data_IF_240401533798
#
_entry.id   IF_240401533798
#
_cell.length_a   1.000
_cell.length_b   1.000
_cell.length_c   1.000
_cell.angle_alpha   90.00
_cell.angle_beta   90.00
_cell.angle_gamma   90.00
#
_symmetry.space_group_name_H-M   'P 1'
#
loop_
_entity.id
_entity.type
_entity.pdbx_description
1 polymer ?
#
# COMPACT_ATOMS: atom_id res chain seq x y z
N UNK A 1 83.90 -13.61 -33.49
CA UNK A 1 83.12 -13.13 -34.83
C UNK A 1 81.66 -13.57 -34.05
N UNK A 2 80.82 -12.83 -34.47
CA UNK A 2 79.42 -12.47 -34.51
C UNK A 2 78.34 -13.62 -33.82
N UNK A 3 77.12 -13.10 -33.66
CA UNK A 3 76.07 -12.08 -33.17
C UNK A 3 74.56 -13.19 -33.03
N UNK A 4 73.95 -12.55 -31.85
CA UNK A 4 72.90 -12.60 -31.37
C UNK A 4 71.84 -13.56 -31.70
N UNK A 5 71.20 -14.11 -30.34
CA UNK A 5 69.63 -14.10 -30.10
C UNK A 5 69.58 -15.30 -28.98
N UNK A 6 68.22 -14.56 -28.26
CA UNK A 6 67.34 -13.55 -28.32
C UNK A 6 66.91 -13.23 -26.79
N UNK A 7 66.95 -11.86 -26.38
CA UNK A 7 65.95 -11.01 -24.76
C UNK A 7 64.44 -11.18 -25.85
N UNK A 8 64.10 -12.00 -24.59
CA UNK A 8 62.55 -11.87 -24.28
C UNK A 8 61.68 -12.65 -23.14
N UNK A 9 62.73 -12.37 -22.30
CA UNK A 9 61.83 -12.15 -20.79
C UNK A 9 60.54 -11.87 -20.70
N UNK A 10 59.18 -12.47 -20.72
CA UNK A 10 57.86 -11.64 -20.92
C UNK A 10 57.12 -12.19 -19.84
N UNK A 11 57.00 -11.68 -18.68
CA UNK A 11 56.08 -11.61 -17.48
C UNK A 11 54.94 -12.72 -18.08
N UNK A 12 54.57 -13.69 -16.84
CA UNK A 12 53.71 -14.70 -16.95
C UNK A 12 53.79 -14.07 -14.77
N UNK A 13 53.18 -12.95 -14.94
CA UNK A 13 53.08 -12.30 -13.26
C UNK A 13 51.84 -11.45 -13.29
N UNK A 14 50.62 -11.83 -12.71
CA UNK A 14 49.66 -11.29 -12.28
C UNK A 14 48.13 -10.55 -13.62
N UNK A 15 47.86 -11.81 -13.67
CA UNK A 15 46.25 -11.88 -14.59
C UNK A 15 45.64 -12.96 -13.71
N UNK A 16 45.03 -13.03 -12.40
CA UNK A 16 44.44 -13.85 -11.30
C UNK A 16 43.91 -12.57 -10.86
N UNK A 17 43.11 -11.24 -10.82
CA UNK A 17 42.33 -10.43 -10.51
C UNK A 17 41.01 -10.88 -10.01
N UNK A 18 40.68 -11.98 -9.12
CA UNK A 18 39.88 -12.00 -8.61
C UNK A 18 38.82 -11.49 -9.37
N UNK A 19 37.69 -12.38 -9.99
CA UNK A 19 36.32 -12.32 -10.62
C UNK A 19 35.46 -12.86 -9.07
N UNK A 20 35.65 -11.83 -8.08
CA UNK A 20 34.69 -12.35 -7.01
C UNK A 20 33.52 -12.14 -7.72
N UNK A 21 32.45 -12.97 -7.79
CA UNK A 21 30.77 -12.40 -8.02
C UNK A 21 30.95 -11.35 -7.08
N UNK A 22 30.30 -10.31 -7.37
CA UNK A 22 29.57 -9.35 -6.22
C UNK A 22 28.68 -9.66 -5.81
N UNK A 23 28.80 -11.24 -4.95
CA UNK A 23 27.50 -11.73 -3.64
C UNK A 23 27.21 -10.30 -2.87
N UNK A 24 26.36 -9.46 -3.46
CA UNK A 24 25.71 -8.21 -2.84
C UNK A 24 25.18 -9.04 -1.40
N UNK A 25 26.04 -8.43 -0.19
CA UNK A 25 25.47 -8.94 0.77
C UNK A 25 23.50 -8.91 0.50
N UNK A 26 22.87 -10.12 1.16
CA UNK A 26 21.91 -9.31 1.86
C UNK A 26 21.89 -8.44 2.86
N UNK A 27 20.92 -7.09 3.25
CA UNK A 27 21.05 -6.03 3.91
C UNK A 27 20.53 -7.07 5.00
N UNK A 28 21.27 -6.58 6.37
CA UNK A 28 20.53 -6.79 7.64
C UNK A 28 19.37 -5.82 8.09
N UNK A 29 18.37 -6.58 8.96
CA UNK A 29 17.54 -5.74 9.36
C UNK A 29 17.77 -3.99 9.91
N UNK A 30 18.76 -4.23 10.31
CA UNK A 30 18.88 -2.54 10.78
C UNK A 30 19.69 -2.13 10.06
N UNK A 31 20.31 -2.37 8.87
CA UNK A 31 20.79 -2.22 7.83
C UNK A 31 19.56 -1.40 6.76
N UNK A 32 18.11 -2.10 6.32
CA UNK A 32 17.35 -1.63 5.77
C UNK A 32 16.43 -1.04 6.47
N UNK A 33 16.33 -1.16 7.60
CA UNK A 33 15.71 -0.03 8.92
C UNK A 33 16.38 1.91 8.88
N UNK A 34 17.66 1.66 8.19
CA UNK A 34 18.77 2.90 8.60
C UNK A 34 18.75 3.44 7.39
N UNK A 35 18.43 2.55 6.55
CA UNK A 35 18.43 2.86 4.77
C UNK A 35 17.33 3.91 4.12
N UNK A 36 16.13 3.78 5.03
CA UNK A 36 15.04 4.03 4.50
C UNK A 36 14.13 4.35 5.40
N UNK A 37 13.59 5.33 5.38
CA UNK A 37 12.49 6.13 6.10
C UNK A 37 11.26 6.14 5.09
N UNK A 38 9.86 6.14 6.00
CA UNK A 38 8.75 6.05 5.54
C UNK A 38 8.05 7.58 6.08
N UNK A 39 7.53 8.08 5.13
CA UNK A 39 7.19 9.82 5.12
C UNK A 39 5.35 9.21 4.73
N UNK A 40 4.93 10.61 4.49
CA UNK A 40 3.24 10.57 4.10
C UNK A 40 2.24 9.67 4.52
N UNK A 41 2.57 8.86 5.97
CA UNK A 41 1.65 8.21 5.90
C UNK A 41 -0.05 8.32 6.35
N UNK A 42 -0.35 7.47 5.41
CA UNK A 42 -2.01 7.85 5.27
C UNK A 42 -2.52 6.74 5.81
N UNK A 43 -3.87 6.35 6.72
CA UNK A 43 -4.78 5.06 6.52
C UNK A 43 -5.99 5.65 6.10
N UNK A 44 -6.55 5.18 5.43
CA UNK A 44 -8.47 5.06 5.05
C UNK A 44 -8.93 3.77 4.92
N UNK A 45 -10.08 4.04 4.93
CA UNK A 45 -11.02 2.71 4.30
C UNK A 45 -11.47 3.21 3.08
N UNK A 46 -11.91 2.38 1.70
CA UNK A 46 -12.01 2.34 0.60
C UNK A 46 -13.34 1.26 0.48
N UNK A 47 -14.04 1.76 -0.56
CA UNK A 47 -14.64 0.48 -0.93
C UNK A 47 -14.13 -0.49 -2.08
N UNK A 48 -14.32 -1.72 -1.34
CA UNK A 48 -13.89 -2.66 -2.09
C UNK A 48 -14.86 -3.42 -3.23
N UNK A 49 -16.20 -3.49 -2.81
CA UNK A 49 -17.14 -3.73 -3.47
C UNK A 49 -18.16 -2.91 -2.77
N UNK A 50 -19.19 -2.27 -3.99
CA UNK A 50 -20.71 -1.73 -3.35
C UNK A 50 -21.61 -1.65 -4.60
N UNK A 51 -22.75 -2.13 -3.79
CA UNK A 51 -23.97 -2.75 -4.82
C UNK A 51 -25.51 -1.87 -4.39
N UNK A 52 -25.82 -1.28 -5.00
CA UNK A 52 -27.41 -0.39 -4.48
C UNK A 52 -27.98 -1.59 -4.04
N UNK A 53 -28.29 -2.40 -4.88
CA UNK A 53 -29.29 -3.45 -4.92
C UNK A 53 -29.14 -4.91 -5.13
N UNK A 54 -29.07 -5.85 -4.13
CA UNK A 54 -29.45 -5.51 -2.71
C UNK A 54 -28.50 -4.79 -2.19
N UNK A 55 -28.67 -3.64 -0.97
CA UNK A 55 -28.05 -2.76 -0.68
C UNK A 55 -26.30 -3.94 -0.43
N UNK A 56 -25.31 -3.68 -0.27
CA UNK A 56 -23.89 -4.38 0.02
C UNK A 56 -22.58 -3.11 -0.14
N UNK A 57 -22.44 -3.12 1.32
CA UNK A 57 -20.75 -1.85 0.89
C UNK A 57 -19.75 -3.19 1.50
N UNK A 58 -18.88 -3.06 0.86
CA UNK A 58 -17.82 -3.52 1.40
C UNK A 58 -16.45 -2.35 1.61
N UNK A 59 -16.05 -2.19 3.31
CA UNK A 59 -14.87 -1.16 3.38
C UNK A 59 -13.44 -1.92 3.49
N UNK A 60 -12.74 -1.44 2.99
CA UNK A 60 -11.39 -2.50 3.15
C UNK A 60 -10.52 -1.19 3.51
N UNK A 61 -9.80 -1.39 4.96
CA UNK A 61 -8.42 -0.63 5.23
C UNK A 61 -7.34 -0.52 3.90
N UNK A 62 -6.92 0.38 3.97
CA UNK A 62 -5.67 0.60 3.08
C UNK A 62 -4.76 1.92 3.45
N UNK A 63 -3.38 1.70 3.60
CA UNK A 63 -2.05 1.79 4.11
C UNK A 63 -1.46 2.89 2.73
N UNK A 64 -1.32 4.21 2.68
CA UNK A 64 -0.51 4.65 2.05
C UNK A 64 0.47 5.45 2.69
N UNK A 65 1.50 5.50 1.73
CA UNK A 65 2.81 5.97 2.29
C UNK A 65 3.83 6.54 1.14
N UNK A 66 5.16 7.17 1.58
CA UNK A 66 6.04 7.31 0.71
C UNK A 66 7.57 6.64 1.35
N UNK A 67 8.26 6.47 0.39
CA UNK A 67 9.53 5.90 1.26
C UNK A 67 10.71 7.14 0.39
N UNK A 68 11.61 7.57 1.63
CA UNK A 68 13.05 7.95 1.09
C UNK A 68 13.92 7.18 0.99
N UNK A 69 15.06 7.33 0.21
CA UNK A 69 16.48 6.81 -0.06
C UNK A 69 17.42 7.24 0.94
N UNK A 70 17.88 6.79 2.06
CA UNK A 70 18.60 7.66 2.81
C UNK A 70 20.11 6.78 2.49
N UNK A 71 20.41 5.58 1.20
CA UNK A 71 21.39 5.25 0.99
C UNK A 71 22.20 6.38 0.11
N UNK A 72 23.59 6.11 -0.19
CA UNK A 72 24.27 7.05 -1.57
C UNK A 72 24.14 6.34 -2.64
N UNK A 73 23.01 4.96 -2.30
CA UNK A 73 23.02 4.09 -4.05
C UNK A 73 21.66 4.18 -4.28
N UNK A 74 21.57 4.23 -5.87
CA UNK A 74 19.91 4.06 -5.67
C UNK A 74 19.60 2.62 -5.09
N UNK A 75 18.22 2.64 -5.19
CA UNK A 75 17.19 2.08 -4.41
C UNK A 75 16.56 1.24 -5.44
N UNK A 76 16.77 0.06 -5.03
CA UNK A 76 15.88 -0.90 -6.32
C UNK A 76 15.32 -2.21 -5.49
N UNK A 77 14.40 -2.93 -6.26
CA UNK A 77 14.49 -4.28 -5.60
C UNK A 77 13.76 -4.42 -4.28
N UNK A 78 13.00 -3.54 -3.82
CA UNK A 78 11.86 -3.09 -2.30
C UNK A 78 10.55 -3.35 -3.09
N UNK A 79 10.17 -4.36 -1.92
CA UNK A 79 8.85 -4.87 -1.64
C UNK A 79 8.65 -4.50 -0.48
N UNK A 80 7.35 -4.30 -0.45
CA UNK A 80 6.29 -4.01 1.03
C UNK A 80 4.91 -5.18 0.67
N UNK A 81 5.31 -5.62 2.12
CA UNK A 81 3.69 -6.36 2.72
C UNK A 81 3.14 -5.65 3.89
N UNK A 82 1.82 -5.42 3.80
CA UNK A 82 0.82 -4.71 4.39
C UNK A 82 0.27 -5.89 5.23
N UNK A 83 0.36 -6.12 6.35
CA UNK A 83 -0.87 -7.14 7.29
C UNK A 83 -1.57 -5.81 8.38
N UNK A 84 -3.18 -5.95 7.78
CA UNK A 84 -3.90 -5.77 8.78
C UNK A 84 -4.43 -6.42 9.29
N UNK A 85 -4.95 -6.17 10.65
CA UNK A 85 -5.97 -7.06 11.85
C UNK A 85 -6.50 -5.68 12.66
N UNK A 86 -7.29 -6.60 13.40
CA UNK A 86 -8.05 -6.00 14.45
C UNK A 86 -6.95 -5.56 15.78
N UNK A 87 -7.15 -4.54 16.26
CA UNK A 87 -5.98 -4.19 17.71
C UNK A 87 -6.61 -5.36 18.39
N UNK A 88 -5.26 -5.85 19.01
CA UNK A 88 -5.35 -6.90 19.63
C UNK A 88 -5.26 -8.50 19.27
N UNK A 89 -5.98 -8.69 18.30
CA UNK A 89 -6.00 -9.65 17.47
C UNK A 89 -5.08 -10.74 17.28
N UNK A 90 -4.80 -11.84 17.64
CA UNK A 90 -3.81 -12.87 16.95
C UNK A 90 -3.54 -13.00 15.73
N UNK A 91 -4.95 -13.61 15.22
CA UNK A 91 -4.80 -13.44 14.06
C UNK A 91 -4.80 -12.30 12.68
N UNK A 92 -4.26 -12.49 11.97
CA UNK A 92 -4.36 -11.43 10.51
C UNK A 92 -5.89 -11.37 9.87
N UNK A 93 -6.09 -10.39 9.84
CA UNK A 93 -7.56 -10.18 9.06
C UNK A 93 -7.41 -10.52 7.72
N UNK A 94 -6.57 -9.55 7.07
CA UNK A 94 -5.90 -9.37 5.62
C UNK A 94 -4.90 -8.85 5.39
N UNK A 95 -3.58 -8.68 4.35
CA UNK A 95 -2.88 -8.75 3.93
C UNK A 95 -3.06 -8.36 2.12
N UNK A 96 -1.80 -7.79 1.57
CA UNK A 96 -1.28 -6.92 0.84
C UNK A 96 0.14 -7.16 0.35
N UNK A 97 0.60 -8.03 -0.23
CA UNK A 97 2.68 -7.76 -1.10
C UNK A 97 2.26 -7.09 -1.73
N UNK A 98 2.97 -6.17 -2.40
CA UNK A 98 3.37 -5.21 -3.40
C UNK A 98 4.63 -5.05 -4.03
N UNK A 99 5.46 -5.73 -5.04
CA UNK A 99 6.75 -5.32 -5.44
C UNK A 99 6.62 -3.87 -6.34
N UNK A 100 7.18 -2.82 -5.24
CA UNK A 100 6.90 -1.61 -5.38
C UNK A 100 8.16 -0.41 -6.07
N UNK A 101 9.28 -1.05 -5.81
CA UNK A 101 10.65 -0.60 -6.61
C UNK A 101 11.13 -1.96 -7.10
N UNK A 102 11.00 -1.58 -8.95
CA UNK A 102 11.77 -2.16 -9.28
C UNK A 102 12.49 -1.37 -10.66
N UNK A 103 11.38 -0.65 -11.59
CA UNK A 103 12.08 -0.08 -12.68
C UNK A 103 12.35 0.87 -12.37
N UNK A 104 12.02 1.76 -11.67
CA UNK A 104 12.04 2.99 -11.35
C UNK A 104 13.01 3.26 -9.85
N UNK A 105 14.11 3.37 -9.77
CA UNK A 105 14.90 3.59 -8.63
C UNK A 105 14.34 4.67 -7.90
N UNK A 106 14.07 4.64 -6.71
CA UNK A 106 14.54 6.04 -6.12
C UNK A 106 15.91 6.20 -5.36
N UNK A 107 16.30 7.34 -6.35
CA UNK A 107 17.61 8.04 -6.31
C UNK A 107 17.99 8.76 -4.54
N UNK A 108 19.46 8.65 -4.81
CA UNK A 108 19.65 8.64 -3.09
C UNK A 108 18.74 10.26 -2.63
N UNK A 109 18.85 9.90 -1.45
CA UNK A 109 17.88 11.40 -0.54
C UNK A 109 16.64 11.70 -0.99
N UNK A 110 16.40 10.85 -2.24
CA UNK A 110 14.66 11.09 -2.73
C UNK A 110 13.60 10.21 -2.47
N UNK A 111 12.36 10.52 -2.65
CA UNK A 111 11.18 9.70 -1.87
C UNK A 111 10.40 9.13 -3.41
N UNK A 112 9.86 8.28 -3.19
CA UNK A 112 9.05 7.73 -3.59
C UNK A 112 7.99 8.16 -4.67
N UNK A 113 6.92 8.19 -5.46
CA UNK A 113 5.63 7.87 -5.65
C UNK A 113 4.86 7.35 -4.10
N UNK A 114 3.68 7.33 -4.42
CA UNK A 114 3.00 6.86 -3.20
C UNK A 114 2.59 5.72 -3.92
N UNK A 115 3.05 4.89 -2.78
CA UNK A 115 2.82 3.22 -2.27
C UNK A 115 1.70 3.12 -1.86
N UNK A 116 0.78 2.38 -2.38
CA UNK A 116 -0.55 2.12 -1.85
C UNK A 116 -0.96 0.21 -1.58
N UNK A 117 -1.44 -0.03 -0.02
CA UNK A 117 -1.30 -1.59 0.10
C UNK A 117 -3.06 -1.63 0.66
N UNK A 118 -3.67 -2.63 -0.22
CA UNK A 118 -5.31 -2.25 0.41
C UNK A 118 -5.73 -4.25 0.75
N UNK A 119 -5.71 -3.92 1.88
CA UNK A 119 -6.34 -5.17 2.45
C UNK A 119 -7.20 -5.92 1.59
N UNK A 120 -7.14 -7.30 1.52
CA UNK A 120 -8.14 -8.28 1.01
C UNK A 120 -9.54 -8.77 1.59
N UNK A 121 -8.96 -8.15 2.84
CA UNK A 121 -10.24 -8.31 4.28
C UNK A 121 -10.73 -6.90 4.81
N UNK A 122 -11.81 -6.98 4.95
CA UNK A 122 -12.48 -5.84 5.85
C UNK A 122 -14.04 -5.83 6.28
N UNK A 123 -14.60 -5.01 6.46
CA UNK A 123 -15.93 -5.12 7.10
C UNK A 123 -16.81 -4.76 5.81
N UNK A 124 -18.31 -5.69 5.93
CA UNK A 124 -19.45 -5.70 5.34
C UNK A 124 -21.04 -5.52 6.58
N UNK A 125 -21.56 -4.87 5.31
CA UNK A 125 -22.35 -3.38 5.73
C UNK A 125 -23.36 -3.41 4.33
N UNK A 126 -24.35 -2.14 4.86
CA UNK A 126 -25.50 -2.45 3.82
C UNK A 126 -25.24 -0.46 3.56
N UNK A 127 -24.88 0.27 4.57
CA UNK A 127 -24.09 1.72 3.96
C UNK A 127 -22.97 2.12 4.48
N UNK A 128 -22.51 3.30 4.13
CA UNK A 128 -21.29 4.05 4.96
C UNK A 128 -21.85 4.09 6.81
N UNK A 129 -23.18 4.55 6.66
CA UNK A 129 -24.02 4.84 7.64
C UNK A 129 -24.40 3.60 9.13
N UNK A 130 -24.25 2.55 8.29
CA UNK A 130 -24.38 1.56 8.84
C UNK A 130 -22.93 0.41 8.97
N UNK A 131 -21.82 0.51 8.55
CA UNK A 131 -20.55 0.39 8.72
C UNK A 131 -20.32 1.69 10.14
N UNK A 132 -20.83 2.66 10.17
CA UNK A 132 -20.39 3.37 11.24
C UNK A 132 -21.25 3.51 12.45
N UNK A 133 -22.13 2.97 12.44
CA UNK A 133 -23.11 2.33 14.18
C UNK A 133 -22.97 0.83 13.57
N UNK A 134 -22.39 0.45 13.24
CA UNK A 134 -21.87 -1.41 13.38
C UNK A 134 -20.90 -0.68 15.34
N UNK A 135 -21.22 -1.38 15.75
CA UNK A 135 -20.77 -1.91 17.35
C UNK A 135 -19.61 -2.82 17.45
N UNK A 136 -19.38 -3.60 16.08
CA UNK A 136 -18.55 -4.88 15.97
C UNK A 136 -17.49 -4.01 15.24
N UNK A 137 -17.51 -3.04 14.99
CA UNK A 137 -16.58 -2.42 14.44
C UNK A 137 -15.19 -1.74 14.96
N UNK A 138 -14.35 -2.67 15.61
CA UNK A 138 -13.14 -2.94 16.06
C UNK A 138 -12.31 -1.57 15.18
N UNK A 139 -10.94 -0.71 16.52
CA UNK A 139 -9.86 -0.22 16.16
C UNK A 139 -9.07 -1.51 15.07
N UNK A 140 -8.29 -1.28 14.17
CA UNK A 140 -7.57 -1.99 13.25
C UNK A 140 -6.30 -1.33 13.42
N UNK A 141 -5.17 -2.26 12.81
CA UNK A 141 -3.53 -1.96 13.12
C UNK A 141 -3.52 -2.53 11.25
N UNK A 142 -2.56 -1.62 10.98
CA UNK A 142 -1.89 -2.31 9.50
C UNK A 142 -0.19 -2.19 10.02
N UNK A 143 0.21 -3.38 9.90
CA UNK A 143 2.23 -3.77 9.86
C UNK A 143 2.40 -3.13 8.75
N UNK A 144 3.72 -2.34 8.95
CA UNK A 144 4.48 -2.47 7.48
C UNK A 144 5.15 -3.25 7.36
N UNK A 145 5.73 -4.23 6.60
CA UNK A 145 7.09 -4.70 6.64
C UNK A 145 7.39 -4.64 5.16
N UNK A 146 8.70 -4.82 5.05
CA UNK A 146 9.70 -4.71 3.62
C UNK A 146 10.38 -5.65 3.72
N UNK A 147 11.14 -5.94 2.15
CA UNK A 147 11.80 -6.52 1.66
C UNK A 147 13.08 -5.94 0.73
N UNK A 148 14.18 -6.04 0.95
CA UNK A 148 14.89 -5.15 0.18
C UNK A 148 16.01 -5.85 -0.04
N UNK A 149 16.64 -6.26 -1.56
CA UNK A 149 17.85 -6.89 -2.34
C UNK A 149 17.40 -8.39 -2.18
N UNK A 150 16.39 -9.13 -1.64
CA UNK A 150 15.72 -10.70 -1.06
C UNK A 150 16.73 -10.50 0.35
N UNK A 151 16.20 -9.58 1.08
CA UNK A 151 16.15 -9.64 2.49
C UNK A 151 14.99 -10.36 3.06
N UNK A 152 15.16 -11.62 3.98
CA UNK A 152 13.75 -11.80 4.99
C UNK A 152 12.54 -10.25 5.48
N UNK A 153 11.36 -10.27 5.15
CA UNK A 153 10.74 -9.22 5.48
C UNK A 153 11.01 -9.17 6.90
N UNK A 154 11.32 -7.58 6.71
CA UNK A 154 11.42 -6.76 8.33
C UNK A 154 10.44 -6.12 8.90
N UNK A 155 10.03 -5.97 9.53
CA UNK A 155 8.66 -5.34 10.32
C UNK A 155 9.48 -3.41 10.44
N UNK A 156 9.12 -2.57 9.52
CA UNK A 156 9.54 -1.47 10.05
C UNK A 156 8.55 -0.43 10.36
N UNK A 157 7.36 -0.44 10.73
CA UNK A 157 6.15 0.47 11.84
C UNK A 157 5.28 -0.73 11.95
N UNK A 158 4.35 -0.38 12.65
CA UNK A 158 3.02 -0.42 12.72
C UNK A 158 1.52 1.01 12.83
N UNK A 159 0.93 0.92 12.21
CA UNK A 159 0.24 2.34 12.19
C UNK A 159 -1.37 1.59 12.95
N UNK A 160 -1.58 2.74 13.56
CA UNK A 160 -3.62 2.29 13.86
C UNK A 160 -3.88 3.18 12.48
N UNK A 161 -5.02 1.95 12.03
CA UNK A 161 -6.23 2.38 10.93
C UNK A 161 -7.23 3.61 11.26
N UNK A 162 -6.80 4.79 10.59
CA UNK A 162 -7.78 5.77 10.85
C UNK A 162 -9.37 5.14 10.56
N UNK A 163 -10.40 5.49 11.18
CA UNK A 163 -11.89 5.70 10.67
C UNK A 163 -12.32 6.58 9.80
N UNK A 164 -11.74 6.97 8.94
CA UNK A 164 -11.77 7.72 8.34
C UNK A 164 -12.38 6.94 6.65
N UNK A 165 -13.47 7.42 5.83
CA UNK A 165 -13.87 6.78 5.11
C UNK A 165 -14.19 7.52 3.47
N UNK A 166 -12.85 6.63 2.44
CA UNK A 166 -13.45 7.65 1.46
C UNK A 166 -14.16 6.87 0.16
N UNK A 167 -14.96 7.05 1.02
CA UNK A 167 -16.47 6.24 -0.22
C UNK A 167 -17.58 7.77 -0.17
N UNK A 168 -18.12 7.95 -1.41
CA UNK A 168 -19.65 8.31 -1.25
C UNK A 168 -20.72 7.18 -2.04
N UNK A 169 -21.79 7.07 -1.58
CA UNK A 169 -22.46 6.17 -2.36
C UNK A 169 -23.30 7.46 -3.05
N UNK A 170 -24.06 6.91 -4.18
CA UNK A 170 -24.92 7.26 -4.89
C UNK A 170 -26.21 7.63 -4.08
N UNK A 171 -26.61 8.72 -5.11
CA UNK A 171 -28.20 9.25 -4.49
C UNK A 171 -28.76 8.05 -4.57
N UNK A 172 -30.35 7.72 -3.92
CA UNK A 172 -31.04 6.78 -3.88
C UNK A 172 -32.07 7.00 -5.20
N UNK A 173 -31.41 5.67 -5.76
CA UNK A 173 -32.48 5.67 -6.98
C UNK A 173 -34.27 5.38 -7.15
N UNK A 174 -34.69 6.54 -6.56
CA UNK A 174 -36.19 6.88 -7.16
C UNK A 174 -36.78 7.43 -6.29
N UNK A 175 -36.33 8.52 -5.66
CA UNK A 175 -37.15 9.69 -4.84
C UNK A 175 -37.36 10.63 -5.70
N UNK A 176 -38.27 10.84 -6.46
CA UNK A 176 -38.94 11.73 -7.69
C UNK A 176 -39.42 12.84 -5.88
N UNK A 177 -39.06 13.49 -6.18
CA UNK A 177 -39.62 14.43 -5.32
C UNK A 177 -40.85 15.05 -5.53
N UNK A 178 -41.80 14.64 -4.66
CA UNK A 178 -43.34 15.37 -4.60
C UNK A 178 -43.65 16.44 -4.17
N UNK A 179 -43.62 17.21 -5.46
CA UNK A 179 -43.58 18.65 -5.61
C UNK A 179 -45.08 18.61 -5.19
N UNK A 180 -44.98 19.18 -3.86
CA UNK A 180 -46.09 19.96 -3.33
C UNK A 180 -47.18 20.47 -4.33
N UNK A 181 -47.83 19.87 -5.03
CA UNK A 181 -49.21 20.66 -5.67
C UNK A 181 -50.01 20.39 -4.67
N UNK A 182 -50.65 22.50 -4.59
CA UNK A 182 -51.97 22.91 -3.63
C UNK A 182 -53.08 22.16 -3.92
N UNK A 183 -53.40 21.53 -3.05
CA UNK A 183 -54.82 20.61 -2.97
C UNK A 183 -55.59 21.85 -3.92
N UNK A 184 -56.29 21.18 -4.79
CA UNK A 184 -57.70 21.35 -5.55
C UNK A 184 -58.67 21.45 -4.57
N UNK A 185 -59.23 22.75 -4.41
CA UNK A 185 -60.81 22.87 -3.71
C UNK A 185 -61.91 22.03 -4.50
N UNK A 186 -62.41 20.77 -3.94
CA UNK A 186 -63.76 20.64 -4.21
C UNK A 186 -64.61 21.65 -4.20
N UNK A 187 -65.41 21.96 -5.24
CA UNK A 187 -66.32 22.52 -5.44
C UNK A 187 -67.65 21.75 -5.15
N UNK A 188 -68.50 22.23 -4.06
CA UNK A 188 -69.65 21.39 -3.75
C UNK A 188 -70.61 21.90 -4.37
N UNK A 189 -71.12 20.66 -5.44
CA UNK A 189 -72.30 21.22 -6.56
C UNK A 189 -73.73 20.90 -5.50
N UNK A 190 -74.28 21.88 -5.22
CA UNK A 190 -75.77 22.08 -4.74
C UNK A 190 -76.60 21.56 -6.32
N UNK A 191 -77.59 20.79 -6.08
CA UNK A 191 -78.65 20.00 -7.16
C UNK A 191 -79.97 21.04 -6.52
N UNK A 192 -80.61 21.96 -7.03
CA UNK A 192 -81.90 22.40 -6.74
C UNK A 192 -82.67 21.66 -6.65
#
# INVERSE_FOLDING_TARGET
MQKRTAFLLIIAGLAAAAIVPACSKRPSADQIKASMEISDVQTRWVSKLYQPWPPRLILVPVLSFRVKNLTAEPMYYVNFNGIFKEKGAQENAGDNFRAAIRDKPIQPGQASDVIELKSNFGIDGQSVDSIRKNPFWRPWVARLFVQWKGSAPVLLAEYDVSREIDFKEDAPVGQEKKDDKPAEKKEEIKFP
#
